data_IF_872476535902
#
_entry.id   IF_872476535902
#
_cell.length_a   1.000
_cell.length_b   1.000
_cell.length_c   1.000
_cell.angle_alpha   90.00
_cell.angle_beta   90.00
_cell.angle_gamma   90.00
#
_symmetry.space_group_name_H-M   'P 1'
#
loop_
_entity.id
_entity.type
_entity.pdbx_description
1 polymer ?
#
# COMPACT_ATOMS: atom_id res chain seq x y z
N UNK A 1 8.42 -1.58 6.47
CA UNK A 1 6.78 -1.82 6.18
C UNK A 1 6.11 -3.36 6.28
N UNK A 2 6.75 -4.02 6.14
CA UNK A 2 5.98 -5.80 6.33
C UNK A 2 5.04 -6.16 7.54
N UNK A 3 5.49 -5.81 8.66
CA UNK A 3 4.66 -6.24 9.79
C UNK A 3 3.19 -5.11 9.58
N UNK A 4 3.31 -4.01 9.19
CA UNK A 4 2.00 -3.47 8.57
C UNK A 4 1.47 -4.07 7.83
N UNK A 5 2.30 -4.48 6.09
CA UNK A 5 1.33 -5.67 5.85
C UNK A 5 0.68 -6.31 6.42
N UNK A 6 1.26 -7.72 6.90
CA UNK A 6 0.70 -8.73 8.03
C UNK A 6 -0.19 -7.88 8.83
N UNK A 7 -0.38 -6.84 9.37
CA UNK A 7 -1.23 -6.90 10.42
C UNK A 7 -2.77 -6.65 8.98
N UNK A 8 -2.32 -5.60 8.21
CA UNK A 8 -3.60 -4.98 7.38
C UNK A 8 -4.11 -6.03 6.52
N UNK A 9 -3.37 -7.12 5.81
CA UNK A 9 -4.09 -8.41 5.03
C UNK A 9 -5.06 -9.60 6.79
N UNK A 10 -4.08 -9.92 7.64
CA UNK A 10 -4.97 -10.18 8.70
C UNK A 10 -5.87 -9.32 9.10
N UNK A 11 -6.20 -8.22 8.82
CA UNK A 11 -7.36 -7.22 9.39
C UNK A 11 -8.59 -7.52 8.51
N UNK A 12 -8.26 -7.07 7.25
CA UNK A 12 -9.19 -7.35 5.78
C UNK A 12 -9.91 -8.61 5.76
N UNK A 13 -8.44 -9.47 5.29
CA UNK A 13 -8.95 -10.74 4.71
C UNK A 13 -8.70 -12.14 5.56
N UNK A 14 -8.58 -11.37 7.21
CA UNK A 14 -8.33 -12.67 8.13
C UNK A 14 -7.52 -13.96 7.78
N UNK A 15 -6.32 -13.23 6.77
CA UNK A 15 -4.95 -14.37 6.95
C UNK A 15 -4.07 -14.42 7.84
N UNK A 16 -3.76 -15.35 8.50
CA UNK A 16 -2.01 -15.14 8.95
C UNK A 16 -0.92 -15.65 8.41
N UNK A 17 -0.10 -14.62 8.12
CA UNK A 17 1.08 -15.07 7.71
C UNK A 17 2.15 -14.68 8.43
N UNK A 18 3.64 -15.21 7.99
CA UNK A 18 4.55 -14.83 8.48
C UNK A 18 5.62 -13.87 8.09
N UNK A 19 6.72 -13.32 8.51
CA UNK A 19 7.51 -12.67 7.54
C UNK A 19 7.97 -13.11 5.98
N UNK A 20 8.39 -14.04 6.20
CA UNK A 20 9.05 -15.34 5.21
C UNK A 20 7.90 -15.99 4.36
N UNK A 21 6.85 -15.73 4.19
CA UNK A 21 5.83 -15.74 3.26
C UNK A 21 5.80 -14.69 1.69
N UNK A 22 6.43 -13.53 2.35
CA UNK A 22 6.16 -12.41 1.55
C UNK A 22 7.24 -11.72 0.26
N UNK A 23 6.95 -11.63 -0.82
CA UNK A 23 7.96 -10.95 -1.69
C UNK A 23 8.13 -9.87 -1.43
N UNK A 24 8.99 -8.99 -2.10
CA UNK A 24 9.04 -7.13 -1.50
C UNK A 24 9.54 -6.83 -2.78
N UNK A 25 8.80 -5.72 -2.94
CA UNK A 25 9.65 -4.64 -4.15
C UNK A 25 9.31 -2.99 -3.65
N UNK A 26 10.05 -2.20 -4.10
CA UNK A 26 9.97 -0.66 -3.79
C UNK A 26 10.92 -0.25 -5.49
N UNK A 27 9.69 0.92 -5.57
CA UNK A 27 9.99 1.67 -6.90
C UNK A 27 9.88 2.99 -6.82
N UNK A 28 10.40 4.22 -7.34
CA UNK A 28 10.58 5.58 -7.17
C UNK A 28 9.71 6.03 -8.30
N UNK A 29 8.54 6.64 -8.56
CA UNK A 29 7.55 7.00 -9.20
C UNK A 29 6.97 8.69 -8.94
N UNK A 30 6.56 9.21 -10.08
CA UNK A 30 6.03 10.15 -10.49
C UNK A 30 4.44 9.79 -9.78
N UNK A 31 3.82 10.58 -9.34
CA UNK A 31 2.72 10.36 -8.89
C UNK A 31 1.43 10.06 -10.18
N UNK A 32 1.69 10.78 -11.41
CA UNK A 32 1.20 10.85 -12.41
C UNK A 32 0.96 9.06 -13.42
N UNK A 33 2.15 8.41 -12.83
CA UNK A 33 2.61 6.86 -13.05
C UNK A 33 2.00 6.00 -12.25
N UNK A 34 1.30 6.12 -11.16
CA UNK A 34 0.20 5.46 -10.21
C UNK A 34 -1.19 5.12 -11.36
N UNK A 35 -1.46 3.72 -11.02
CA UNK A 35 -2.61 3.56 -11.62
C UNK A 35 -3.90 3.89 -10.84
N UNK A 36 -4.86 4.47 -11.74
CA UNK A 36 -5.68 5.14 -11.12
C UNK A 36 -6.42 4.06 -10.02
N UNK A 37 -6.59 3.38 -10.71
CA UNK A 37 -7.65 1.75 -10.63
C UNK A 37 -7.08 1.37 -8.84
N UNK A 38 -6.28 1.68 -8.82
CA UNK A 38 -5.74 1.31 -7.51
C UNK A 38 -5.39 1.77 -6.43
N UNK A 39 -6.04 3.26 -7.36
CA UNK A 39 -5.93 4.21 -5.73
C UNK A 39 -7.16 4.76 -4.97
N UNK A 40 -7.22 5.71 -3.52
CA UNK A 40 -8.24 5.83 -3.00
C UNK A 40 -8.44 7.40 -4.04
N UNK A 41 -10.12 7.50 -3.82
CA UNK A 41 -10.27 9.19 -4.69
C UNK A 41 -9.35 10.17 -3.61
N UNK A 42 -8.91 11.03 -4.30
CA UNK A 42 -8.46 12.23 -3.77
C UNK A 42 -7.07 12.08 -4.15
N UNK A 43 -6.54 11.21 -3.96
CA UNK A 43 -5.44 11.04 -4.04
C UNK A 43 -4.21 11.81 -4.28
N UNK A 44 -4.35 12.33 -5.53
CA UNK A 44 -3.56 13.26 -6.17
C UNK A 44 -3.45 14.95 -5.47
N UNK A 45 -4.24 15.15 -4.93
CA UNK A 45 -4.43 16.23 -3.54
C UNK A 45 -3.90 16.36 -2.51
N UNK A 46 -3.17 14.98 -2.32
CA UNK A 46 -2.61 14.77 -1.06
C UNK A 46 -0.44 14.01 -1.66
N UNK A 47 -0.86 13.40 -2.47
CA UNK A 47 0.24 12.86 -2.91
C UNK A 47 1.39 14.19 -3.34
N UNK A 48 2.87 13.78 -2.87
CA UNK A 48 3.57 14.78 -3.59
C UNK A 48 3.95 14.17 -5.22
N UNK A 49 4.65 15.23 -6.08
CA UNK A 49 5.26 15.13 -6.91
C UNK A 49 5.70 13.76 -7.54
N UNK A 50 6.63 13.23 -6.77
CA UNK A 50 7.50 11.97 -6.71
C UNK A 50 7.16 11.34 -4.87
N UNK A 51 6.71 9.71 -5.95
CA UNK A 51 6.82 8.46 -3.80
C UNK A 51 7.70 8.02 -4.64
N UNK A 52 7.55 7.16 -3.75
CA UNK A 52 8.34 5.42 -3.24
C UNK A 52 7.01 4.96 -2.95
N UNK A 53 7.00 3.63 -3.63
CA UNK A 53 6.08 2.53 -3.40
C UNK A 53 6.87 1.58 -3.13
N UNK A 54 6.12 1.01 -1.77
CA UNK A 54 6.75 -0.09 -1.30
C UNK A 54 5.54 -1.34 -1.29
N UNK A 55 5.34 -2.69 -1.93
CA UNK A 55 4.84 -3.54 -2.47
C UNK A 55 5.35 -5.03 -1.74
N UNK A 56 4.21 -5.22 -1.01
CA UNK A 56 4.37 -7.08 -0.21
C UNK A 56 3.57 -7.64 -1.03
N UNK A 57 3.72 -8.71 -1.43
CA UNK A 57 3.18 -9.94 -2.60
C UNK A 57 3.29 -11.09 -1.34
N UNK A 58 2.31 -11.64 -1.34
CA UNK A 58 1.77 -12.86 -0.79
C UNK A 58 0.84 -13.81 -1.72
N UNK A 59 1.19 -15.27 -1.75
CA UNK A 59 0.47 -15.99 -2.44
C UNK A 59 0.01 -16.74 -1.41
N UNK A 60 -1.67 -17.39 -1.74
CA UNK A 60 -2.29 -18.31 -0.71
C UNK A 60 -2.01 -19.59 -1.20
N UNK A 61 -2.29 -20.84 -0.96
CA UNK A 61 -2.53 -22.10 -1.09
C UNK A 61 -3.11 -22.47 -2.43
N UNK A 62 -4.24 -21.24 -2.61
CA UNK A 62 -5.62 -21.74 -3.91
C UNK A 62 -4.62 -21.10 -5.54
N UNK A 63 -3.42 -20.21 -4.93
CA UNK A 63 -2.76 -19.17 -5.89
C UNK A 63 -3.46 -18.40 -5.93
N UNK A 64 -4.14 -17.47 -5.27
CA UNK A 64 -4.88 -15.97 -5.09
C UNK A 64 -3.60 -15.31 -4.73
N UNK A 65 -3.34 -14.31 -5.35
CA UNK A 65 -2.15 -13.06 -5.02
C UNK A 65 -3.03 -12.00 -4.58
N UNK A 66 -2.12 -11.83 -3.30
CA UNK A 66 -2.63 -10.48 -2.60
C UNK A 66 -1.53 -9.44 -2.35
N UNK A 67 -2.06 -8.30 -2.78
CA UNK A 67 -0.83 -7.36 -2.82
C UNK A 67 -1.11 -6.07 -1.85
N UNK A 68 -0.07 -6.22 -0.82
CA UNK A 68 -0.43 -4.80 0.15
C UNK A 68 0.42 -3.82 -0.01
N UNK A 69 0.54 -2.27 -1.10
CA UNK A 69 1.41 -1.34 -1.48
C UNK A 69 0.88 -0.41 0.01
N UNK A 70 1.74 0.38 0.04
CA UNK A 70 2.28 1.68 0.82
C UNK A 70 2.80 2.72 -0.03
N UNK A 71 2.37 4.16 -0.55
CA UNK A 71 3.05 4.60 -1.30
C UNK A 71 3.24 5.81 -0.04
N UNK A 72 4.56 6.25 0.01
CA UNK A 72 5.33 6.93 1.27
C UNK A 72 6.06 8.30 0.09
N UNK A 73 6.35 9.57 0.89
CA UNK A 73 7.79 10.36 0.57
C UNK A 73 8.67 9.74 0.23
N UNK A 74 9.41 10.12 -0.47
CA UNK A 74 10.41 9.53 -1.46
C UNK A 74 11.61 9.87 -0.34
N UNK A 75 11.89 10.99 0.70
CA UNK A 75 12.95 11.47 1.61
C UNK A 75 12.68 11.26 2.80
N UNK A 76 11.73 10.91 3.82
CA UNK A 76 11.42 10.65 5.09
C UNK A 76 10.43 9.56 5.26
N UNK A 77 10.08 8.69 4.45
CA UNK A 77 9.41 7.78 4.61
C UNK A 77 7.83 8.12 4.85
N UNK A 78 7.27 9.26 5.25
CA UNK A 78 5.80 9.63 5.44
C UNK A 78 4.98 8.55 4.46
N UNK A 79 3.89 8.02 5.36
CA UNK A 79 3.22 7.09 4.41
C UNK A 79 1.99 7.97 4.37
N UNK A 80 1.47 8.32 3.08
CA UNK A 80 0.40 8.89 2.40
C UNK A 80 -0.52 8.09 2.60
N UNK A 81 -0.74 6.84 1.42
CA UNK A 81 -1.89 5.93 1.02
C UNK A 81 -1.02 4.45 2.00
N UNK A 82 -2.26 3.47 1.83
CA UNK A 82 -1.91 2.20 2.41
C UNK A 82 -3.28 1.17 1.35
N UNK A 83 -2.68 0.23 0.34
CA UNK A 83 -4.00 -0.97 0.14
C UNK A 83 -3.78 -2.10 -0.20
N UNK A 84 -4.22 -2.50 -0.75
CA UNK A 84 -4.62 -4.18 -0.72
C UNK A 84 -5.39 -4.36 -2.04
N UNK A 85 -4.75 -5.11 -2.20
CA UNK A 85 -5.33 -5.98 -3.97
C UNK A 85 -5.13 -7.28 -3.69
N UNK A 86 -6.62 -7.85 -4.37
CA UNK A 86 -6.55 -9.49 -5.06
C UNK A 86 -6.61 -9.48 -6.46
N UNK A 87 -5.94 -10.50 -6.76
CA UNK A 87 -5.22 -10.50 -7.93
C UNK A 87 -6.13 -10.07 -8.79
N UNK A 88 -4.61 -8.53 -8.94
CA UNK A 88 -4.20 -7.45 -9.14
C UNK A 88 -5.54 -6.31 -9.19
N UNK A 89 -6.78 -6.83 -8.60
CA UNK A 89 -8.09 -5.71 -8.19
C UNK A 89 -7.66 -5.11 -6.79
N UNK A 90 -8.49 -3.76 -7.16
CA UNK A 90 -8.38 -3.28 -5.53
C UNK A 90 -9.32 -3.72 -4.54
N UNK A 91 -8.98 -4.39 -3.58
CA UNK A 91 -9.71 -4.59 -2.74
C UNK A 91 -10.03 -3.38 -1.32
N UNK A 92 -9.54 -2.63 -1.03
CA UNK A 92 -9.48 -1.79 0.13
C UNK A 92 -8.10 -1.14 -0.08
N UNK A 93 -8.62 0.24 0.16
CA UNK A 93 -7.59 1.31 0.38
C UNK A 93 -7.99 2.75 1.36
N UNK A 94 -6.89 3.10 1.85
CA UNK A 94 -7.31 4.90 2.95
C UNK A 94 -6.16 5.68 2.41
N UNK A 95 -6.12 6.78 2.10
CA UNK A 95 -5.47 8.01 2.71
C UNK A 95 -5.44 7.68 3.95
N UNK A 96 -4.15 8.31 4.62
CA UNK A 96 -4.08 8.87 6.04
C UNK A 96 -4.20 10.06 5.99
N UNK A 97 -5.59 10.80 6.38
CA UNK A 97 -5.24 12.15 6.21
C UNK A 97 -4.78 12.86 7.51
N UNK A 98 -3.81 13.63 7.03
CA UNK A 98 -2.96 14.27 7.82
C UNK A 98 -3.54 15.09 8.73
N UNK A 99 -3.89 14.49 9.74
CA UNK A 99 -4.36 15.57 10.92
C UNK A 99 -3.39 16.98 10.74
N UNK A 100 -4.39 18.14 10.50
CA UNK A 100 -3.78 19.52 10.85
C UNK A 100 -3.35 19.12 12.67
N UNK A 101 -2.25 19.39 12.69
CA UNK A 101 -1.67 19.93 14.18
C UNK A 101 -1.81 21.35 14.28
N UNK A 102 -2.89 21.61 14.23
CA UNK A 102 -3.32 23.19 14.61
C UNK A 102 -2.54 22.75 16.27
N UNK A 103 -1.88 23.55 16.69
CA UNK A 103 -1.57 23.42 18.25
C UNK A 103 -0.40 24.25 18.11
#
# INVERSE_FOLDING_TARGET
MLKGAIKLLKGIVKINTCENDWGYESALLECSELDKDMMPEGYQQTLPKVVLTHTYIYQDSEATEYVVYFITDGKNQHKYVSGLLKNGKLLWSSIRETANEDD
#
